data_IF_952052905265
#
_entry.id   IF_952052905265
#
_cell.length_a   1.000
_cell.length_b   1.000
_cell.length_c   1.000
_cell.angle_alpha   90.00
_cell.angle_beta   90.00
_cell.angle_gamma   90.00
#
_symmetry.space_group_name_H-M   'P 1'
#
loop_
_entity.id
_entity.type
_entity.pdbx_description
1 polymer ?
#
# COMPACT_ATOMS: atom_id res chain seq x y z
N UNK A 1 5.63 9.35 12.30
CA UNK A 1 6.62 7.98 11.24
C UNK A 1 5.45 8.71 9.88
N UNK A 2 6.85 9.02 9.12
CA UNK A 2 6.48 9.53 7.53
C UNK A 2 6.20 7.85 6.88
N UNK A 3 5.64 7.81 5.62
CA UNK A 3 5.24 6.82 4.97
C UNK A 3 6.00 6.01 4.78
N UNK A 4 6.93 6.78 4.03
CA UNK A 4 8.52 6.22 3.24
C UNK A 4 9.19 4.71 4.26
N UNK A 5 9.05 4.93 5.58
CA UNK A 5 9.53 4.11 6.43
C UNK A 5 8.61 3.46 6.67
N UNK A 6 7.49 3.15 6.40
CA UNK A 6 6.42 2.62 7.45
C UNK A 6 5.99 0.86 6.73
N UNK A 7 6.33 1.05 5.63
CA UNK A 7 6.34 0.10 4.61
C UNK A 7 7.65 -0.88 4.86
N UNK A 8 8.54 -0.28 5.32
CA UNK A 8 9.78 -1.09 5.42
C UNK A 8 9.56 -1.58 6.84
N UNK A 9 9.60 -1.08 7.90
CA UNK A 9 8.55 -1.53 9.34
C UNK A 9 7.82 -2.84 9.24
N UNK A 10 6.38 -2.49 8.30
CA UNK A 10 5.83 -3.84 8.03
C UNK A 10 6.40 -4.88 7.24
N UNK A 11 7.52 -4.92 6.38
CA UNK A 11 8.56 -5.80 5.82
C UNK A 11 8.85 -6.51 6.47
N UNK A 12 10.00 -5.95 7.60
CA UNK A 12 10.62 -6.32 9.13
C UNK A 12 10.07 -7.17 9.77
N UNK A 13 8.54 -6.68 10.14
CA UNK A 13 7.67 -7.71 10.56
C UNK A 13 6.88 -9.08 9.88
N UNK A 14 7.18 -8.74 8.70
CA UNK A 14 6.96 -9.89 8.37
C UNK A 14 7.71 -10.97 7.96
N UNK A 15 9.31 -10.42 7.87
CA UNK A 15 9.79 -11.54 8.04
C UNK A 15 10.49 -11.83 9.35
N UNK A 16 9.90 -11.27 10.21
CA UNK A 16 10.43 -11.62 12.14
C UNK A 16 9.42 -12.61 12.32
N UNK A 17 7.47 -12.28 11.89
CA UNK A 17 7.05 -13.52 12.43
C UNK A 17 6.61 -14.30 11.36
N UNK A 18 7.04 -14.23 9.87
CA UNK A 18 6.75 -15.21 9.36
C UNK A 18 5.27 -15.01 8.91
N UNK A 19 4.69 -14.29 9.08
CA UNK A 19 3.44 -13.61 8.26
C UNK A 19 2.93 -13.53 6.98
N UNK A 20 2.19 -13.81 6.24
CA UNK A 20 2.17 -13.78 4.81
C UNK A 20 0.86 -12.56 4.87
N UNK A 21 1.13 -11.53 4.30
CA UNK A 21 -0.10 -10.61 3.83
C UNK A 21 -0.44 -10.66 2.33
N UNK A 22 0.16 -11.63 1.77
CA UNK A 22 -0.46 -11.79 0.25
C UNK A 22 -1.63 -12.12 -0.03
N UNK A 23 -2.12 -12.89 0.77
CA UNK A 23 -3.77 -13.17 1.03
C UNK A 23 -4.50 -11.99 1.75
N UNK A 24 -4.31 -11.50 2.60
CA UNK A 24 -4.34 -10.65 3.15
C UNK A 24 -5.12 -9.31 2.17
N UNK A 25 -6.74 -9.20 1.73
CA UNK A 25 -7.85 -8.43 1.92
C UNK A 25 -6.89 -6.57 1.43
N UNK A 26 -6.69 -6.12 0.46
CA UNK A 26 -6.14 -4.90 0.56
C UNK A 26 -6.39 -3.97 1.59
N UNK A 27 -7.62 -3.39 1.83
CA UNK A 27 -8.12 -3.07 2.96
C UNK A 27 -8.01 -3.66 3.98
N UNK A 28 -7.52 -4.69 4.59
CA UNK A 28 -6.69 -4.92 5.72
C UNK A 28 -5.15 -4.85 5.81
N UNK A 29 -4.86 -4.66 4.85
CA UNK A 29 -3.42 -4.37 4.88
C UNK A 29 -2.56 -3.37 6.11
N UNK A 30 -1.44 -3.68 6.46
CA UNK A 30 -1.65 -2.61 7.73
C UNK A 30 -1.08 -1.28 7.02
N UNK A 31 -0.31 -1.37 5.77
CA UNK A 31 -0.15 -0.15 4.57
C UNK A 31 -1.20 0.91 4.74
N UNK A 32 -2.42 0.33 4.44
CA UNK A 32 -3.76 0.94 3.95
C UNK A 32 -4.31 1.15 5.47
N UNK A 33 -4.60 0.34 6.30
CA UNK A 33 -4.61 0.91 7.79
C UNK A 33 -4.11 2.36 8.40
N UNK A 34 -2.80 2.19 7.50
CA UNK A 34 -1.87 3.26 8.30
C UNK A 34 -2.03 4.73 7.85
N UNK A 35 -2.56 4.65 6.17
CA UNK A 35 -2.60 5.36 5.50
C UNK A 35 -4.27 5.81 6.31
N UNK A 36 -5.11 5.01 6.46
CA UNK A 36 -6.33 5.54 6.99
C UNK A 36 -6.35 6.64 8.24
N UNK A 37 -5.04 6.06 8.82
CA UNK A 37 -4.89 6.43 10.51
C UNK A 37 -4.45 7.48 10.35
N UNK A 38 -3.87 8.39 9.49
CA UNK A 38 -3.01 9.18 8.70
C UNK A 38 -2.80 10.52 7.95
N UNK A 39 -4.47 9.77 7.46
CA UNK A 39 -4.92 10.89 6.39
C UNK A 39 -4.02 9.72 4.61
N UNK A 40 -5.28 10.05 3.74
CA UNK A 40 -4.88 9.74 2.25
C UNK A 40 -4.93 11.09 1.65
N UNK A 41 -4.21 10.73 0.85
CA UNK A 41 -3.91 11.74 -0.28
C UNK A 41 -5.74 11.97 -1.02
N UNK A 42 -6.42 12.45 -1.29
CA UNK A 42 -7.37 12.67 -1.83
C UNK A 42 -7.00 12.99 -3.66
N UNK A 43 -6.16 13.39 -4.26
CA UNK A 43 -5.64 13.73 -5.33
C UNK A 43 -5.11 12.61 -6.02
N UNK A 44 -5.58 12.79 -7.59
CA UNK A 44 -5.42 12.07 -8.55
C UNK A 44 -4.07 11.50 -8.74
N UNK A 45 -3.35 10.79 -8.76
CA UNK A 45 -1.94 10.70 -8.42
C UNK A 45 -1.86 10.14 -9.63
N UNK A 46 -0.96 9.87 -10.68
CA UNK A 46 -0.64 9.39 -11.89
C UNK A 46 0.16 8.09 -12.43
N UNK A 47 0.48 7.69 -10.38
CA UNK A 47 0.95 6.53 -10.81
C UNK A 47 0.65 5.87 -9.28
N UNK A 48 0.62 4.54 -9.84
CA UNK A 48 0.31 3.13 -8.55
C UNK A 48 1.32 2.29 -8.22
N UNK A 49 2.05 2.30 -6.81
CA UNK A 49 3.16 1.29 -6.57
C UNK A 49 2.34 -0.28 -6.45
N UNK A 50 3.61 -1.25 -6.29
CA UNK A 50 2.87 -2.41 -5.75
C UNK A 50 3.29 -2.24 -4.37
N UNK A 51 2.46 -2.70 -3.71
CA UNK A 51 2.68 -3.06 -1.80
C UNK A 51 3.77 -3.61 -1.32
N UNK A 52 5.05 -3.53 -0.81
CA UNK A 52 6.47 -4.24 -1.01
C UNK A 52 5.59 -4.89 0.41
N UNK A 53 4.48 -5.10 1.58
CA UNK A 53 3.60 -5.90 2.31
C UNK A 53 2.60 -6.88 1.80
N UNK A 54 1.80 -6.33 1.16
CA UNK A 54 1.16 -7.88 0.24
C UNK A 54 0.82 -7.99 -1.25
N UNK A 55 1.95 -7.43 -2.05
CA UNK A 55 1.51 -7.20 -3.02
C UNK A 55 0.80 -6.51 -4.20
N UNK A 56 -0.21 -5.81 -3.73
CA UNK A 56 -1.31 -5.17 -4.14
C UNK A 56 -1.18 -3.96 -4.76
N UNK A 57 -1.42 -3.20 -5.61
CA UNK A 57 -1.59 -1.70 -5.82
C UNK A 57 -1.77 -1.24 -4.96
N UNK A 58 -0.87 0.32 -4.69
CA UNK A 58 -1.07 1.17 -3.52
C UNK A 58 -0.62 2.32 -3.94
N UNK A 59 -1.06 3.11 -3.26
CA UNK A 59 -0.61 4.65 -3.49
C UNK A 59 0.90 4.94 -3.14
N UNK A 60 1.96 5.81 -3.94
CA UNK A 60 3.06 5.77 -3.56
C UNK A 60 3.43 6.97 -2.43
N UNK A 61 2.48 7.79 -2.79
CA UNK A 61 2.57 8.99 -1.67
C UNK A 61 2.20 8.40 -0.22
N UNK A 62 0.84 7.80 -0.21
CA UNK A 62 0.38 8.01 1.33
C UNK A 62 0.15 6.26 1.82
N UNK A 63 0.28 5.31 0.97
CA UNK A 63 0.36 3.56 1.19
C UNK A 63 -1.54 3.04 1.05
N UNK A 64 -2.45 4.10 0.76
CA UNK A 64 -3.52 3.82 0.69
C UNK A 64 -4.02 2.37 -0.69
N UNK A 65 -4.25 1.51 -0.30
CA UNK A 65 -4.88 0.40 -1.32
C UNK A 65 -6.19 0.70 -2.18
N UNK A 66 -6.80 1.86 -2.12
CA UNK A 66 -7.80 2.55 -2.77
C UNK A 66 -7.26 3.15 -3.65
N UNK A 67 -6.89 2.63 -4.72
CA UNK A 67 -6.14 3.27 -6.04
C UNK A 67 -7.24 2.99 -6.91
N UNK A 68 -7.12 3.78 -8.02
CA UNK A 68 -7.94 3.29 -8.90
C UNK A 68 -6.76 3.27 -10.24
N UNK A 69 -6.72 2.23 -10.92
CA UNK A 69 -5.73 1.79 -11.57
C UNK A 69 -6.45 2.16 -13.12
N UNK A 70 -6.02 3.68 -13.60
CA UNK A 70 -6.42 3.84 -14.85
C UNK A 70 -5.55 2.72 -16.18
N UNK A 71 -6.36 1.56 -16.46
CA UNK A 71 -5.46 1.13 -17.62
C UNK A 71 -5.25 1.89 -19.04
N UNK A 72 -4.60 2.30 -19.53
CA UNK A 72 -4.20 2.72 -20.80
C UNK A 72 -4.05 1.70 -21.71
N UNK A 73 -5.32 1.36 -22.41
CA UNK A 73 -5.58 0.21 -23.34
C UNK A 73 -5.19 0.85 -24.58
N UNK A 74 -3.67 0.32 -24.97
CA UNK A 74 -3.49 1.48 -26.21
C UNK A 74 -3.76 0.75 -27.13
N UNK A 75 -4.78 0.57 -28.02
CA UNK A 75 -5.31 -0.18 -29.09
C UNK A 75 -4.99 0.40 -30.31
#
# INVERSE_FOLDING_TARGET
>A
MPFGTFPDVCVAWKEETGEDFSEVAPLKCPVHQYAMQKGRCLDVIGHTESCPVCGKPMCSTCGSHCVNQISRMIS
#
